data_IF_715708764379
#
_entry.id   IF_715708764379
#
_cell.length_a   1.000
_cell.length_b   1.000
_cell.length_c   1.000
_cell.angle_alpha   90.00
_cell.angle_beta   90.00
_cell.angle_gamma   90.00
#
_symmetry.space_group_name_H-M   'P 1'
#
loop_
_entity.id
_entity.type
_entity.pdbx_description
1 polymer ?
#
# COMPACT_ATOMS: atom_id res chain seq x y z
N UNK A 1 -42.19 5.46 -12.77
CA UNK A 1 -41.45 5.06 -11.65
C UNK A 1 -40.16 5.80 -11.84
N UNK A 2 -39.55 5.96 -13.50
CA UNK A 2 -38.44 5.80 -13.65
C UNK A 2 -37.94 7.11 -13.38
N UNK A 3 -38.87 8.31 -13.23
CA UNK A 3 -37.94 9.69 -13.01
C UNK A 3 -37.40 9.58 -11.79
N UNK A 4 -37.68 9.06 -10.56
CA UNK A 4 -36.75 9.09 -9.60
C UNK A 4 -35.61 8.36 -9.11
N UNK A 5 -35.64 6.95 -10.53
CA UNK A 5 -34.21 6.12 -10.64
C UNK A 5 -32.96 7.22 -11.20
N UNK A 6 -33.34 8.09 -12.68
CA UNK A 6 -32.66 8.74 -13.56
C UNK A 6 -32.16 10.00 -12.73
N UNK A 7 -32.81 10.52 -11.24
CA UNK A 7 -32.80 11.95 -10.48
C UNK A 7 -31.14 11.05 -9.75
N UNK A 8 -31.40 9.62 -9.05
CA UNK A 8 -30.67 9.50 -8.16
C UNK A 8 -29.32 8.68 -9.20
N UNK A 9 -29.56 8.47 -9.63
CA UNK A 9 -28.24 8.09 -10.82
C UNK A 9 -27.23 9.37 -10.87
N UNK A 10 -28.40 10.38 -11.87
CA UNK A 10 -27.51 11.74 -11.90
C UNK A 10 -26.92 12.61 -10.56
N UNK A 11 -27.93 12.55 -9.54
CA UNK A 11 -26.67 12.89 -8.03
C UNK A 11 -25.82 12.01 -7.57
N UNK A 12 -25.53 10.66 -8.14
CA UNK A 12 -24.82 9.78 -7.68
C UNK A 12 -23.23 9.82 -8.88
N UNK A 13 -23.81 10.59 -9.87
CA UNK A 13 -22.79 10.91 -10.91
C UNK A 13 -22.02 12.15 -10.82
N UNK A 14 -22.97 13.19 -10.20
CA UNK A 14 -22.52 14.41 -9.40
C UNK A 14 -21.10 14.39 -8.21
N UNK A 15 -21.67 13.15 -7.79
CA UNK A 15 -20.15 13.23 -6.60
C UNK A 15 -19.38 12.32 -7.51
N UNK A 16 -18.96 12.21 -8.47
CA UNK A 16 -17.44 11.28 -9.04
C UNK A 16 -16.14 12.12 -8.53
N UNK A 17 -16.67 13.55 -9.08
CA UNK A 17 -15.52 14.29 -8.77
C UNK A 17 -14.88 14.43 -7.80
N UNK A 18 -15.68 14.56 -6.53
CA UNK A 18 -15.21 14.12 -5.09
C UNK A 18 -14.49 13.11 -4.46
N UNK A 19 -15.06 12.12 -5.49
CA UNK A 19 -14.03 10.45 -5.37
C UNK A 19 -12.37 11.06 -6.36
N UNK A 20 -12.73 11.51 -7.18
CA UNK A 20 -11.69 11.77 -8.37
C UNK A 20 -10.56 12.86 -6.51
N UNK A 21 -10.83 13.86 -6.52
CA UNK A 21 -10.00 14.54 -5.43
C UNK A 21 -9.87 13.62 -4.30
N UNK A 22 -10.24 12.36 -3.63
CA UNK A 22 -10.33 11.70 -3.13
C UNK A 22 -8.84 10.73 -3.24
N UNK A 23 -9.11 10.41 -4.95
CA UNK A 23 -7.73 9.65 -5.34
C UNK A 23 -6.49 10.22 -5.59
N UNK A 24 -6.41 11.73 -5.87
CA UNK A 24 -5.28 12.63 -5.56
C UNK A 24 -5.01 12.67 -4.51
N UNK A 25 -5.92 12.80 -2.98
CA UNK A 25 -4.80 12.52 -1.89
C UNK A 25 -4.52 11.28 -1.43
N UNK A 26 -5.38 10.12 -1.83
CA UNK A 26 -4.61 9.02 -1.75
C UNK A 26 -3.49 9.02 -2.76
N UNK A 27 -3.23 9.42 -3.56
CA UNK A 27 -2.29 9.27 -4.60
C UNK A 27 -0.38 9.72 -3.61
N UNK A 28 -0.85 11.36 -3.53
CA UNK A 28 -0.25 11.79 -2.72
C UNK A 28 0.10 11.21 -1.09
N UNK A 29 -0.92 10.73 -0.74
CA UNK A 29 -0.03 9.82 0.93
C UNK A 29 0.34 8.60 0.42
N UNK A 30 -0.03 8.27 -0.51
CA UNK A 30 0.96 6.42 -0.84
C UNK A 30 2.11 7.09 -1.74
N UNK A 31 2.44 8.17 -2.47
CA UNK A 31 3.96 8.20 -2.76
C UNK A 31 4.86 8.83 -1.90
N UNK A 32 4.00 10.10 -1.11
CA UNK A 32 4.72 10.31 0.68
C UNK A 32 5.48 9.06 1.33
N UNK A 33 4.71 7.88 1.41
CA UNK A 33 4.85 7.17 2.04
C UNK A 33 6.27 6.17 1.27
N UNK A 34 5.48 6.11 0.34
CA UNK A 34 6.74 4.99 -0.42
C UNK A 34 8.41 5.98 -0.59
N UNK A 35 8.36 7.20 -0.69
CA UNK A 35 9.25 7.86 -0.55
C UNK A 35 10.28 7.87 0.58
N UNK A 36 9.35 8.06 1.98
CA UNK A 36 9.70 7.79 3.16
C UNK A 36 10.32 6.63 3.48
N UNK A 37 9.31 5.79 3.27
CA UNK A 37 10.13 4.52 3.17
C UNK A 37 11.43 3.12 2.28
N UNK A 38 11.51 4.58 1.30
CA UNK A 38 12.66 4.01 0.35
C UNK A 38 13.90 4.55 1.36
N UNK A 39 13.92 6.16 1.87
CA UNK A 39 15.03 6.69 2.80
C UNK A 39 15.01 5.82 4.08
N UNK A 40 14.01 5.35 4.74
CA UNK A 40 14.07 4.14 5.74
C UNK A 40 14.48 3.22 5.42
N UNK A 41 14.66 2.83 4.33
CA UNK A 41 15.14 1.45 4.06
C UNK A 41 16.34 1.63 4.04
N UNK A 42 17.06 3.02 2.93
CA UNK A 42 18.45 3.13 3.07
C UNK A 42 19.51 3.62 4.89
N UNK A 43 18.36 4.53 4.88
CA UNK A 43 18.77 4.80 6.75
C UNK A 43 18.96 3.35 7.67
N UNK A 44 18.20 2.45 7.48
CA UNK A 44 18.47 1.15 7.92
C UNK A 44 19.09 0.11 7.43
N UNK A 45 19.63 0.37 5.83
CA UNK A 45 21.16 -0.29 5.67
C UNK A 45 22.28 0.44 6.19
N UNK A 46 22.44 1.66 6.33
CA UNK A 46 23.48 2.47 6.74
C UNK A 46 23.65 2.36 8.46
N UNK A 47 22.54 2.30 9.25
CA UNK A 47 22.39 2.01 10.32
C UNK A 47 22.70 0.45 11.06
N UNK A 48 22.43 -0.84 10.10
CA UNK A 48 22.97 -1.81 10.35
C UNK A 48 24.30 -1.79 10.04
N UNK A 49 24.52 -1.52 8.99
CA UNK A 49 26.04 -1.74 8.67
C UNK A 49 26.76 -1.27 9.63
N UNK A 50 26.71 -0.07 10.42
CA UNK A 50 27.05 0.92 11.54
C UNK A 50 26.87 0.08 12.97
N UNK A 51 25.57 -1.00 13.35
CA UNK A 51 25.30 -1.45 14.28
C UNK A 51 26.63 -2.87 14.18
N UNK A 52 26.71 -3.77 13.23
CA UNK A 52 27.64 -4.73 13.18
C UNK A 52 29.23 -3.91 13.09
N UNK A 53 29.69 -3.15 12.88
CA UNK A 53 31.21 -2.83 12.56
C UNK A 53 31.12 -2.14 14.19
N UNK A 54 30.46 -1.68 14.74
CA UNK A 54 30.12 -1.20 16.31
C UNK A 54 30.27 -2.80 17.29
N UNK A 55 30.02 -4.09 17.01
CA UNK A 55 29.83 -5.31 17.46
C UNK A 55 31.20 -5.83 17.13
N UNK A 56 32.18 -5.56 16.15
CA UNK A 56 33.15 -5.94 15.57
C UNK A 56 34.42 -5.51 16.32
N UNK A 57 34.01 -4.34 17.33
CA UNK A 57 34.83 -3.30 18.14
C UNK A 57 34.73 -3.76 19.49
N UNK A 58 33.70 -4.97 19.94
CA UNK A 58 33.36 -5.97 21.19
C UNK A 58 34.33 -6.84 21.35
N UNK A 59 35.23 -7.17 22.13
CA UNK A 59 35.63 -8.20 22.39
C UNK A 59 35.47 -9.60 22.60
N UNK A 60 36.05 -10.61 21.57
CA UNK A 60 35.42 -11.46 20.67
C UNK A 60 35.05 -12.68 22.26
N UNK A 61 35.82 -12.41 23.19
CA UNK A 61 35.96 -13.16 24.58
C UNK A 61 34.32 -13.66 25.03
N UNK A 62 33.29 -12.24 24.41
CA UNK A 62 31.86 -12.55 25.08
C UNK A 62 31.44 -13.14 23.88
N UNK A 63 31.40 -14.30 22.93
CA UNK A 63 30.39 -14.84 22.36
C UNK A 63 30.93 -16.24 22.51
N UNK A 64 31.57 -16.69 23.71
CA UNK A 64 31.22 -18.23 24.00
C UNK A 64 30.23 -18.71 24.42
N UNK A 65 29.85 -20.01 24.63
CA UNK A 65 28.66 -20.79 24.66
C UNK A 65 28.30 -20.59 26.09
N UNK A 66 29.33 -20.66 26.79
CA UNK A 66 28.94 -20.25 28.30
C UNK A 66 29.03 -18.51 28.45
N UNK A 67 29.06 -17.62 27.73
CA UNK A 67 28.94 -16.12 27.69
C UNK A 67 27.50 -15.99 28.62
N UNK A 68 27.30 -14.90 29.16
CA UNK A 68 26.19 -14.39 29.91
C UNK A 68 25.41 -13.64 28.44
N UNK A 69 24.07 -14.02 28.91
CA UNK A 69 23.23 -13.36 27.71
C UNK A 69 23.67 -11.96 27.34
N UNK A 70 23.83 -11.99 25.89
CA UNK A 70 24.49 -10.26 25.82
C UNK A 70 24.05 -9.33 25.97
N UNK A 71 23.43 -8.26 27.21
CA UNK A 71 23.04 -7.34 27.71
C UNK A 71 23.54 -6.21 26.90
N UNK A 72 22.97 -5.46 25.91
CA UNK A 72 23.45 -4.66 25.67
C UNK A 72 23.81 -3.58 26.40
N UNK A 73 24.77 -3.28 27.02
CA UNK A 73 25.10 -2.10 28.37
C UNK A 73 25.40 -0.85 27.28
N UNK A 74 25.46 -0.64 25.95
CA UNK A 74 25.69 0.38 25.53
C UNK A 74 24.88 1.00 25.20
N UNK A 75 24.78 2.36 25.55
CA UNK A 75 23.38 2.87 25.45
C UNK A 75 23.56 3.48 23.85
N UNK A 76 24.62 3.65 23.38
CA UNK A 76 24.62 4.02 21.99
C UNK A 76 23.99 2.73 20.87
N UNK A 77 24.87 1.44 21.23
CA UNK A 77 23.99 0.01 20.78
C UNK A 77 22.39 -0.07 20.90
N UNK A 78 21.63 0.30 22.04
CA UNK A 78 20.08 0.31 22.18
C UNK A 78 19.96 0.80 21.93
N UNK A 79 20.30 2.31 21.73
CA UNK A 79 19.22 3.57 20.84
C UNK A 79 19.53 3.46 19.26
N UNK A 80 20.64 2.45 19.17
CA UNK A 80 20.41 1.76 17.53
C UNK A 80 19.80 0.99 17.23
N UNK A 81 19.67 -0.21 18.34
CA UNK A 81 18.71 -0.96 17.86
C UNK A 81 17.25 -0.45 18.51
N UNK A 82 16.60 0.06 19.11
CA UNK A 82 15.39 0.86 19.15
C UNK A 82 14.84 1.95 17.65
N UNK A 83 15.75 2.66 17.39
CA UNK A 83 15.60 3.02 15.97
C UNK A 83 14.83 2.27 14.92
N UNK A 84 16.02 1.30 15.04
CA UNK A 84 15.79 -0.18 13.94
C UNK A 84 14.79 -0.60 13.74
N UNK A 85 14.25 -0.69 14.57
CA UNK A 85 12.69 -1.56 14.97
C UNK A 85 11.57 -0.90 15.65
N UNK A 86 11.57 0.40 15.68
CA UNK A 86 10.38 0.71 15.28
C UNK A 86 9.21 0.87 14.78
N UNK A 87 7.99 0.32 14.67
CA UNK A 87 6.96 -0.24 13.85
C UNK A 87 5.79 0.46 13.15
N UNK A 88 5.69 2.24 14.24
CA UNK A 88 4.89 2.79 13.70
C UNK A 88 4.47 3.30 12.67
N UNK A 89 5.73 3.15 11.58
CA UNK A 89 5.25 3.28 10.50
C UNK A 89 4.67 1.93 9.01
N UNK A 90 5.02 0.63 9.64
CA UNK A 90 4.29 -0.60 8.99
C UNK A 90 2.95 -0.24 9.39
N UNK A 91 1.99 -0.28 10.86
CA UNK A 91 0.95 0.34 11.46
C UNK A 91 0.14 0.97 10.71
N UNK A 92 1.20 2.31 10.04
CA UNK A 92 0.67 3.75 9.72
C UNK A 92 0.07 3.22 8.16
N UNK A 93 1.20 1.96 7.77
CA UNK A 93 1.14 1.68 5.74
C UNK A 93 -0.03 0.62 5.81
N UNK A 94 -0.62 0.09 6.97
CA UNK A 94 -1.65 -0.57 7.15
C UNK A 94 -2.77 -0.10 7.13
N UNK A 95 -3.20 1.03 7.89
CA UNK A 95 -3.88 1.85 8.20
C UNK A 95 -4.32 2.61 6.43
N UNK A 96 -3.19 3.08 6.10
CA UNK A 96 -3.09 3.63 5.09
C UNK A 96 -3.86 2.88 3.82
N UNK A 97 -3.43 1.82 3.49
CA UNK A 97 -3.85 0.43 3.05
C UNK A 97 -5.54 0.14 2.96
N UNK A 98 -6.01 0.13 4.09
CA UNK A 98 -7.40 -0.23 4.70
C UNK A 98 -8.29 1.29 4.30
N UNK A 99 -7.74 2.67 4.60
CA UNK A 99 -8.22 3.45 3.88
C UNK A 99 -8.72 3.67 2.48
N UNK A 100 -7.43 3.45 2.08
CA UNK A 100 -8.22 3.94 0.04
C UNK A 100 -8.72 2.24 -0.24
N UNK A 101 -8.12 1.12 0.09
CA UNK A 101 -9.04 0.14 -0.48
C UNK A 101 -10.38 0.32 -0.34
N UNK A 102 -10.87 0.76 1.06
CA UNK A 102 -12.23 0.86 1.35
C UNK A 102 -13.05 1.45 0.31
N UNK A 103 -12.60 2.77 -0.35
CA UNK A 103 -13.40 3.32 -1.24
C UNK A 103 -12.90 2.65 -2.26
N UNK A 104 -11.93 1.72 -3.20
CA UNK A 104 -12.23 1.61 -4.19
C UNK A 104 -13.16 -0.11 -4.37
N UNK A 105 -13.25 -0.65 -2.76
CA UNK A 105 -14.09 -1.80 -3.47
C UNK A 105 -15.88 -1.35 -2.71
N UNK A 106 -15.84 0.20 -1.93
CA UNK A 106 -17.32 0.55 -2.05
C UNK A 106 -17.61 0.71 -4.03
N UNK A 107 -17.08 1.19 -4.92
CA UNK A 107 -17.49 1.38 -5.51
C UNK A 107 -17.61 0.20 -6.68
N UNK A 108 -16.97 -0.88 -6.07
CA UNK A 108 -17.21 -1.89 -6.69
C UNK A 108 -18.31 -2.60 -6.53
N UNK A 109 -18.57 -3.04 -4.98
CA UNK A 109 -19.28 -3.92 -4.84
C UNK A 109 -20.78 -3.12 -3.86
N UNK A 110 -20.55 -1.89 -3.75
CA UNK A 110 -21.47 -1.11 -2.89
C UNK A 110 -22.86 -1.37 -4.12
N UNK A 111 -24.14 -1.42 -3.72
CA UNK A 111 -25.56 -1.91 -4.62
C UNK A 111 -25.66 -0.08 -5.06
N UNK A 112 -25.46 0.91 -4.22
CA UNK A 112 -25.61 1.73 -4.89
C UNK A 112 -24.71 2.54 -6.03
N UNK A 113 -23.61 2.48 -5.93
CA UNK A 113 -22.41 2.33 -7.34
C UNK A 113 -23.39 1.73 -8.24
N UNK A 114 -23.40 0.43 -8.19
CA UNK A 114 -23.45 -0.55 -9.03
C UNK A 114 -24.79 0.11 -10.25
N UNK A 115 -25.28 1.42 -9.85
CA UNK A 115 -26.29 1.73 -11.05
C UNK A 115 -25.97 2.43 -11.64
N UNK A 116 -24.49 3.58 -11.55
CA UNK A 116 -23.92 4.19 -12.51
C UNK A 116 -23.37 3.61 -13.50
N UNK A 117 -22.98 3.79 -15.08
CA UNK A 117 -22.15 3.19 -15.42
C UNK A 117 -20.90 2.55 -15.41
N UNK A 118 -20.73 1.53 -15.79
CA UNK A 118 -19.75 1.11 -15.41
C UNK A 118 -17.98 2.02 -15.91
N UNK A 119 -18.33 2.44 -17.07
CA UNK A 119 -17.31 3.20 -18.19
C UNK A 119 -16.94 4.27 -17.34
N UNK A 120 -17.68 5.09 -16.42
CA UNK A 120 -17.73 6.14 -15.88
C UNK A 120 -17.00 5.46 -14.66
N UNK A 121 -17.20 4.83 -13.87
CA UNK A 121 -16.48 4.41 -12.46
C UNK A 121 -15.12 3.28 -12.66
N UNK A 122 -15.17 2.83 -13.35
CA UNK A 122 -13.87 2.05 -13.86
C UNK A 122 -12.22 3.32 -13.33
N UNK A 123 -11.73 3.83 -14.27
CA UNK A 123 -11.10 4.54 -14.23
C UNK A 123 -10.67 4.71 -12.09
N UNK A 124 -11.66 5.60 -11.83
CA UNK A 124 -11.83 5.75 -10.08
C UNK A 124 -11.47 3.74 -9.76
N UNK A 125 -12.42 3.29 -9.70
CA UNK A 125 -11.78 1.91 -8.80
C UNK A 125 -10.10 1.74 -9.69
N UNK A 126 -9.81 1.45 -10.56
CA UNK A 126 -8.44 1.21 -10.70
C UNK A 126 -7.52 2.04 -10.13
N UNK A 127 -8.17 3.27 -10.30
CA UNK A 127 -6.93 4.13 -9.69
C UNK A 127 -6.73 4.41 -7.92
N UNK A 128 -7.82 3.94 -7.65
CA UNK A 128 -7.50 3.39 -5.85
C UNK A 128 -6.97 2.57 -5.60
N UNK A 129 -6.90 0.86 -6.29
CA UNK A 129 -6.30 0.02 -6.08
C UNK A 129 -4.87 0.07 -6.93
N UNK A 130 -4.66 1.05 -7.73
CA UNK A 130 -3.56 1.52 -7.99
C UNK A 130 -3.05 2.24 -6.98
N UNK A 131 -3.77 3.35 -6.33
CA UNK A 131 -2.98 3.49 -5.48
C UNK A 131 -2.36 2.64 -3.79
N UNK A 132 -3.57 1.76 -3.55
CA UNK A 132 -3.25 1.22 -2.82
C UNK A 132 -2.34 0.29 -2.88
N UNK A 133 -1.74 -0.52 -4.01
CA UNK A 133 -0.36 -1.33 -4.22
C UNK A 133 0.72 -0.59 -4.75
N UNK A 134 0.62 0.81 -4.64
CA UNK A 134 2.03 1.53 -4.40
C UNK A 134 2.43 1.59 -2.60
N UNK A 135 0.87 1.82 -1.89
CA UNK A 135 1.05 1.61 -0.47
C UNK A 135 1.84 0.69 -0.40
N UNK A 136 1.42 -0.85 -0.76
CA UNK A 136 1.52 -2.12 -0.54
C UNK A 136 3.46 -2.24 -1.25
N UNK A 137 3.68 -1.58 -2.16
CA UNK A 137 5.49 -1.49 -2.57
C UNK A 137 5.76 -0.70 -1.12
N UNK A 138 5.28 0.46 -0.55
CA UNK A 138 6.17 1.15 0.24
C UNK A 138 6.12 0.53 1.60
N UNK A 139 5.46 -0.35 2.02
CA UNK A 139 5.62 -1.48 3.21
C UNK A 139 6.57 -2.49 2.78
N UNK A 140 6.73 -2.98 1.45
CA UNK A 140 7.96 -3.71 0.98
C UNK A 140 9.69 -3.05 1.10
N UNK A 141 9.42 -1.64 0.55
CA UNK A 141 10.77 -1.11 0.50
C UNK A 141 11.53 -0.97 1.71
N UNK A 142 10.62 -0.62 3.49
CA UNK A 142 10.76 -0.60 4.32
C UNK A 142 11.66 -1.47 4.98
N UNK A 143 11.80 -2.74 4.59
CA UNK A 143 12.48 -4.08 5.18
C UNK A 143 12.85 -5.17 3.84
N UNK A 144 13.73 -4.88 3.22
CA UNK A 144 14.00 -5.67 1.69
C UNK A 144 14.63 -7.13 2.39
N UNK A 145 14.99 -7.28 3.56
CA UNK A 145 16.27 -8.50 4.32
C UNK A 145 14.93 -9.02 4.97
N UNK A 146 13.97 -8.57 5.50
CA UNK A 146 12.84 -9.52 6.26
C UNK A 146 11.70 -9.60 5.39
N UNK A 147 11.45 -9.63 4.48
CA UNK A 147 10.28 -8.94 3.48
C UNK A 147 9.94 -10.90 2.70
N UNK A 148 9.63 -11.93 3.55
CA UNK A 148 9.74 -13.01 3.32
C UNK A 148 8.53 -13.31 1.88
N UNK A 149 9.23 -14.28 0.98
CA UNK A 149 9.24 -14.70 -0.47
C UNK A 149 7.65 -14.30 -0.85
N UNK A 150 6.78 -14.29 0.21
CA UNK A 150 5.72 -14.82 0.06
C UNK A 150 4.96 -13.37 -0.13
N UNK A 151 5.36 -11.89 0.35
CA UNK A 151 4.85 -10.53 0.62
C UNK A 151 5.18 -10.50 -1.24
N UNK A 152 6.06 -10.56 -1.90
CA UNK A 152 6.80 -10.12 -3.09
C UNK A 152 5.83 -10.93 -3.88
N UNK A 153 5.35 -12.25 -3.75
CA UNK A 153 4.29 -13.02 -4.38
C UNK A 153 2.86 -12.48 -4.44
N UNK A 154 2.45 -11.50 -3.06
CA UNK A 154 1.41 -10.92 -3.02
C UNK A 154 1.41 -9.48 -3.86
N UNK A 155 2.72 -8.77 -3.84
CA UNK A 155 2.67 -7.24 -4.58
C UNK A 155 2.51 -7.82 -5.87
N UNK A 156 3.53 -9.11 -6.76
CA UNK A 156 3.07 -9.20 -7.91
C UNK A 156 1.53 -9.86 -8.49
N UNK A 157 1.10 -10.31 -7.88
CA UNK A 157 0.25 -11.22 -8.14
C UNK A 157 -1.30 -10.29 -7.72
N UNK A 158 -1.34 -8.89 -6.83
CA UNK A 158 -2.33 -8.02 -6.75
C UNK A 158 -1.69 -7.21 -8.43
N UNK A 159 -1.13 -6.89 -8.44
CA UNK A 159 -0.55 -6.03 -9.60
C UNK A 159 -1.06 -6.85 -11.42
N UNK A 160 -0.57 -7.96 -11.14
CA UNK A 160 -1.63 -8.89 -12.40
C UNK A 160 -3.01 -9.14 -12.30
N UNK A 161 -3.75 -8.94 -11.02
CA UNK A 161 -4.75 -9.28 -10.72
C UNK A 161 -5.86 -7.60 -11.45
N UNK A 162 -5.01 -6.96 -10.89
CA UNK A 162 -5.02 -5.46 -11.38
C UNK A 162 -5.14 -5.31 -13.04
N UNK A 163 -4.02 -5.64 -13.75
CA UNK A 163 -3.93 -5.50 -15.08
C UNK A 163 -5.22 -6.37 -16.07
N UNK A 164 -5.23 -7.78 -15.03
CA UNK A 164 -6.19 -8.40 -15.77
C UNK A 164 -7.42 -8.09 -15.46
N UNK A 165 -7.97 -7.70 -14.14
CA UNK A 165 -9.06 -7.15 -14.15
C UNK A 165 -9.95 -5.96 -14.70
N UNK A 166 -8.43 -5.03 -15.26
CA UNK A 166 -8.61 -3.76 -15.77
C UNK A 166 -8.97 -4.58 -17.41
N UNK A 167 -8.76 -5.25 -18.34
CA UNK A 167 -8.92 -5.75 -19.34
C UNK A 167 -9.92 -6.46 -19.61
N UNK A 168 -10.44 -7.40 -18.73
CA UNK A 168 -11.41 -7.56 -18.58
C UNK A 168 -12.66 -6.96 -18.06
N UNK A 169 -13.22 -6.12 -17.65
CA UNK A 169 -13.98 -4.85 -17.22
C UNK A 169 -13.96 -3.79 -18.78
N UNK A 170 -12.84 -3.81 -19.21
CA UNK A 170 -12.71 -2.81 -20.76
C UNK A 170 -13.44 -3.38 -21.34
N UNK A 171 -13.40 -5.22 -22.15
CA UNK A 171 -13.56 -5.87 -22.83
C UNK A 171 -15.40 -5.66 -22.89
N UNK A 172 -15.70 -5.74 -21.71
CA UNK A 172 -17.60 -6.13 -21.25
C UNK A 172 -18.04 -4.46 -21.72
N UNK A 173 -17.29 -3.78 -21.32
CA UNK A 173 -17.63 -2.05 -21.71
C UNK A 173 -18.11 -1.81 -23.43
N UNK A 174 -17.27 -2.84 -24.16
CA UNK A 174 -17.12 -2.66 -25.27
C UNK A 174 -18.13 -3.20 -25.75
N UNK A 175 -18.79 -4.21 -25.24
CA UNK A 175 -19.62 -5.00 -25.59
C UNK A 175 -21.35 -4.72 -25.37
N UNK A 176 -21.38 -3.71 -24.38
CA UNK A 176 -22.66 -3.07 -23.93
C UNK A 176 -22.87 -1.76 -24.93
N UNK A 177 -21.73 -0.93 -25.10
CA UNK A 177 -21.98 0.04 -26.34
C UNK A 177 -22.21 -0.65 -27.59
N UNK A 178 -21.83 -1.58 -27.65
CA UNK A 178 -22.33 -2.11 -29.53
C UNK A 178 -23.87 -2.58 -29.51
N UNK A 179 -24.54 -2.86 -28.58
CA UNK A 179 -26.27 -3.59 -28.26
C UNK A 179 -26.80 -2.06 -28.45
N UNK A 180 -26.48 -0.92 -28.08
CA UNK A 180 -27.32 0.36 -27.77
C UNK A 180 -26.85 1.65 -28.99
N UNK A 181 -26.42 1.11 -29.74
CA UNK A 181 -26.25 2.68 -31.48
C UNK A 181 -27.13 3.37 -31.16
#
# INVERSE_FOLDING_TARGET
>A
MDGNLAEKIEKLEAQLPLWEKGLFAAYGAAITMLANSIARGFEKSYLTSAFFKSLENIDPAAFTENAPPIILTDPVALNLQRALFVPYWQVLGFFLLIVILMPGAWLVFHSTWRQVSLAKRQSLIFGYLLADWIVLLSLGAQDPLNMSDGYNILVIFYLLALGLGYGWLRRKKDRAEEVFP
#
